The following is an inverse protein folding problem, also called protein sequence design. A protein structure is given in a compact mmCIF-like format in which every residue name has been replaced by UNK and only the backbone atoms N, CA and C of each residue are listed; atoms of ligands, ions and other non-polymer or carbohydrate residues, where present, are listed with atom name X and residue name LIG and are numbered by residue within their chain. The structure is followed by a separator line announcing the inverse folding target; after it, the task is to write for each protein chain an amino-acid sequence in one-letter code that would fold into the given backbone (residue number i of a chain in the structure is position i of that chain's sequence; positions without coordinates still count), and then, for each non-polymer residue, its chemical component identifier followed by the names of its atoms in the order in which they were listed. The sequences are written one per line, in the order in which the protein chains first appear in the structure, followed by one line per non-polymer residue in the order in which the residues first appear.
data_IF_584852697447
#
_entry.id   IF_584852697447
#
_cell.length_a   1.000
_cell.length_b   1.000
_cell.length_c   1.000
_cell.angle_alpha   90.00
_cell.angle_beta   90.00
_cell.angle_gamma   90.00
#
_symmetry.space_group_name_H-M   'P 1'
#
loop_
_entity.id
_entity.type
_entity.pdbx_description
1 polymer ?
#
# COMPACT_ATOMS: atom_id res chain seq x y z
N UNK A 1 10.72 3.75 -5.41
CA UNK A 1 9.64 3.04 -5.07
C UNK A 1 8.28 3.80 -3.97
N UNK A 2 7.17 3.53 -4.85
CA UNK A 2 5.91 4.51 -4.26
C UNK A 2 5.55 3.15 -3.26
N UNK A 3 4.31 3.63 -2.63
CA UNK A 3 3.09 2.46 -1.88
C UNK A 3 1.76 3.19 -1.77
N UNK A 4 0.90 2.63 -2.33
CA UNK A 4 -0.68 3.00 -1.89
C UNK A 4 -1.06 2.14 -0.93
N UNK A 5 -1.92 2.12 0.35
CA UNK A 5 -2.29 1.70 0.70
C UNK A 5 -3.81 1.19 -0.01
N UNK A 6 -4.14 0.59 -1.18
CA UNK A 6 -5.31 0.07 -2.09
C UNK A 6 -5.09 -1.37 -2.42
N UNK A 7 -6.12 -2.00 -2.18
CA UNK A 7 -6.56 -3.65 -2.88
C UNK A 7 -7.52 -4.07 -2.23
N UNK A 8 -7.52 -5.07 -2.93
CA UNK A 8 -8.91 -5.87 -2.63
C UNK A 8 -9.46 -6.22 -0.83
N UNK A 9 -8.49 -5.99 -0.35
CA UNK A 9 -9.05 -5.71 1.30
C UNK A 9 -9.05 -4.17 2.07
N UNK A 10 -8.96 -3.40 1.24
CA UNK A 10 -9.12 -1.75 1.46
C UNK A 10 -10.69 -1.41 1.93
N UNK A 11 -10.37 -1.31 2.77
CA UNK A 11 -11.94 -0.23 3.88
C UNK A 11 -13.04 0.08 2.91
N UNK A 12 -13.72 0.36 2.77
CA UNK A 12 -14.74 0.72 1.83
C UNK A 12 -15.26 2.35 2.89
N UNK A 13 -15.43 3.53 2.20
CA UNK A 13 -15.60 4.57 3.45
C UNK A 13 -16.72 5.30 2.61
N UNK A 14 -17.60 6.14 2.86
CA UNK A 14 -18.80 6.45 2.92
C UNK A 14 -18.11 8.22 2.63
N UNK A 15 -18.54 8.40 1.35
CA UNK A 15 -18.17 10.31 0.96
C UNK A 15 -19.34 11.06 1.51
N UNK A 16 -19.52 11.65 2.55
CA UNK A 16 -20.70 12.72 2.65
C UNK A 16 -20.83 14.04 1.68
N UNK A 17 -20.04 14.09 1.17
CA UNK A 17 -19.03 15.53 0.48
C UNK A 17 -20.00 15.57 -0.81
N UNK A 18 -21.08 16.96 -1.16
CA UNK A 18 -21.97 16.55 -2.72
C UNK A 18 -22.97 16.08 -2.69
N UNK A 19 -23.16 16.74 -3.53
CA UNK A 19 -24.81 16.22 -3.88
C UNK A 19 -25.24 14.68 -4.23
N UNK A 20 -23.90 14.06 -4.93
CA UNK A 20 -23.93 12.72 -5.58
C UNK A 20 -23.60 11.57 -4.67
N UNK A 21 -23.11 12.18 -3.15
CA UNK A 21 -22.43 10.81 -2.71
C UNK A 21 -21.13 10.42 -3.27
N UNK A 22 -20.71 8.90 -2.54
CA UNK A 22 -19.56 8.23 -3.69
C UNK A 22 -19.17 7.03 -2.47
N UNK A 23 -18.20 6.53 -2.74
CA UNK A 23 -17.05 5.87 -2.09
C UNK A 23 -15.67 5.94 -2.14
N UNK A 24 -15.05 6.30 -0.86
CA UNK A 24 -13.20 6.02 -0.91
C UNK A 24 -12.77 5.03 -0.24
N UNK A 25 -11.52 3.97 -0.95
CA UNK A 25 -10.92 3.44 -0.32
C UNK A 25 -9.72 3.18 0.24
N UNK A 26 -9.46 2.62 1.54
CA UNK A 26 -8.25 2.40 1.93
C UNK A 26 -8.43 3.65 3.06
N UNK A 27 -7.32 3.96 3.45
CA UNK A 27 -5.84 3.04 3.47
C UNK A 27 -5.71 1.99 4.27
N UNK A 28 -6.90 2.08 4.97
CA UNK A 28 -6.47 0.87 6.16
C UNK A 28 -7.19 -0.65 5.44
N UNK A 29 -6.86 -1.69 6.42
CA UNK A 29 -7.20 -3.02 5.71
C UNK A 29 -7.82 -3.73 6.32
N UNK A 30 -8.75 -4.32 6.11
CA UNK A 30 -9.81 -5.07 6.96
C UNK A 30 -10.31 -6.24 6.66
N UNK A 31 -10.81 -7.33 7.36
CA UNK A 31 -11.42 -8.41 6.91
C UNK A 31 -12.46 -8.09 6.13
N UNK A 32 -12.72 -8.87 4.98
CA UNK A 32 -13.77 -9.42 4.65
C UNK A 32 -14.93 -9.60 5.26
N UNK A 33 -16.13 -9.05 4.92
CA UNK A 33 -17.37 -9.49 5.52
C UNK A 33 -17.75 -11.25 4.98
N UNK A 34 -17.70 -11.15 3.70
CA UNK A 34 -17.46 -12.67 3.30
C UNK A 34 -16.83 -13.64 3.73
N UNK A 35 -15.38 -13.39 4.42
CA UNK A 35 -14.45 -14.36 4.93
C UNK A 35 -15.09 -14.12 6.51
N UNK A 36 -15.27 -12.88 7.26
CA UNK A 36 -16.10 -13.11 8.19
C UNK A 36 -16.60 -13.89 8.64
N UNK A 37 -17.81 -14.18 7.75
CA UNK A 37 -19.07 -14.93 7.61
C UNK A 37 -18.76 -16.57 7.49
N UNK A 38 -17.42 -16.51 7.51
CA UNK A 38 -16.78 -18.55 7.22
C UNK A 38 -16.17 -18.36 8.24
N UNK A 39 -15.74 -17.88 9.25
CA UNK A 39 -15.25 -18.02 10.18
C UNK A 39 -16.64 -18.61 11.29
N UNK A 40 -17.01 -17.09 11.03
CA UNK A 40 -18.56 -17.38 12.54
C UNK A 40 -19.97 -16.70 11.67
N UNK A 41 -20.76 -17.79 10.71
CA UNK A 41 -21.44 -18.01 9.76
C UNK A 41 -22.76 -17.25 10.50
N UNK A 42 -23.53 -17.73 12.11
CA UNK A 42 -24.24 -17.72 12.62
C UNK A 42 -24.31 -16.20 13.01
N UNK A 43 -23.41 -15.68 13.68
CA UNK A 43 -22.80 -14.25 14.53
C UNK A 43 -22.71 -13.15 13.11
N UNK A 44 -22.24 -13.73 12.29
CA UNK A 44 -22.39 -12.85 10.95
C UNK A 44 -23.99 -12.22 10.56
N UNK A 45 -24.45 -13.42 10.29
CA UNK A 45 -25.88 -13.40 9.30
C UNK A 45 -26.91 -12.80 10.21
N UNK A 46 -26.86 -13.76 11.40
CA UNK A 46 -28.02 -12.57 12.64
C UNK A 46 -28.10 -11.60 12.87
N UNK A 47 -26.70 -10.99 12.97
CA UNK A 47 -26.12 -9.43 13.14
C UNK A 47 -26.84 -8.31 11.93
N UNK A 48 -26.52 -8.69 10.59
CA UNK A 48 -26.86 -8.74 9.42
C UNK A 48 -28.18 -8.51 9.06
N UNK A 49 -28.87 -9.39 9.64
CA UNK A 49 -30.84 -9.73 9.18
C UNK A 49 -31.06 -8.70 10.50
N UNK A 50 -30.32 -8.69 11.96
CA UNK A 50 -30.87 -7.66 12.47
C UNK A 50 -31.13 -6.29 12.18
N UNK A 51 -29.65 -6.12 11.55
CA UNK A 51 -29.33 -4.78 10.80
C UNK A 51 -30.22 -4.16 10.34
N UNK A 52 -30.58 -4.56 9.57
CA UNK A 52 -31.19 -4.55 7.86
C UNK A 52 -32.68 -4.37 8.26
N UNK A 53 -33.34 -5.13 9.24
CA UNK A 53 -34.49 -4.52 9.95
C UNK A 53 -34.80 -3.21 10.59
N UNK A 54 -33.75 -2.84 10.90
CA UNK A 54 -33.35 -1.57 11.75
C UNK A 54 -33.68 -0.32 10.59
N UNK A 55 -34.77 0.66 10.86
CA UNK A 55 -34.97 1.92 10.03
C UNK A 55 -33.92 2.83 9.93
N UNK A 56 -33.23 3.03 10.96
CA UNK A 56 -32.34 3.83 11.10
C UNK A 56 -30.93 3.46 10.88
N UNK A 57 -30.09 3.54 9.92
CA UNK A 57 -28.86 2.73 9.64
C UNK A 57 -28.05 3.53 11.53
N UNK A 58 -27.24 2.59 11.19
CA UNK A 58 -25.75 2.91 12.49
C UNK A 58 -24.37 3.32 11.87
N UNK A 59 -23.51 3.86 12.00
CA UNK A 59 -22.02 3.78 11.65
C UNK A 59 -21.52 2.50 11.69
N UNK A 60 -21.84 1.98 12.52
CA UNK A 60 -21.38 0.82 12.94
C UNK A 60 -22.24 -0.61 12.23
N UNK A 61 -23.11 -0.44 11.38
CA UNK A 61 -23.76 -1.54 10.78
C UNK A 61 -22.87 -2.21 9.29
N UNK A 62 -22.86 -3.25 9.47
CA UNK A 62 -21.70 -4.43 8.81
C UNK A 62 -20.94 -4.15 9.52
N UNK A 63 -19.96 -3.99 10.51
CA UNK A 63 -18.66 -3.83 10.62
C UNK A 63 -18.75 -4.64 12.07
N UNK A 64 -17.56 -5.45 12.40
CA UNK A 64 -17.57 -6.65 13.13
C UNK A 64 -15.87 -6.19 13.63
N UNK A 65 -15.50 -6.81 15.00
CA UNK A 65 -14.17 -6.69 15.44
C UNK A 65 -14.18 -8.56 16.22
N UNK A 66 -12.60 -8.70 16.51
CA UNK A 66 -12.32 -9.78 16.99
C UNK A 66 -10.80 -9.07 17.90
N UNK A 67 -10.30 -9.88 18.75
CA UNK A 67 -9.15 -9.77 19.51
C UNK A 67 -8.17 -10.63 18.69
N UNK A 68 -7.02 -10.32 18.58
CA UNK A 68 -5.98 -11.38 18.02
C UNK A 68 -4.83 -11.26 18.81
N UNK A 69 -4.75 -12.94 19.70
CA UNK A 69 -4.02 -13.63 20.47
C UNK A 69 -2.65 -13.22 20.28
N UNK A 70 -1.95 -12.84 19.23
CA UNK A 70 -0.43 -12.65 18.65
C UNK A 70 0.24 -11.36 19.68
N UNK A 71 -0.44 -10.99 20.30
CA UNK A 71 0.68 -9.73 20.98
C UNK A 71 -0.19 -9.83 22.81
N UNK A 72 0.58 -9.70 23.46
CA UNK A 72 0.64 -9.58 24.76
C UNK A 72 -0.60 -8.25 25.09
N UNK A 73 -1.39 -8.06 26.06
CA UNK A 73 -2.18 -7.35 26.38
C UNK A 73 -1.23 -6.23 27.27
N UNK A 74 0.23 -6.45 27.41
CA UNK A 74 0.94 -5.59 28.68
C UNK A 74 1.03 -4.26 28.13
N UNK A 75 0.94 -3.11 29.10
CA UNK A 75 1.55 -2.02 28.92
C UNK A 75 0.05 -1.00 27.58
N UNK A 76 -1.35 -1.59 28.05
CA UNK A 76 -2.08 -1.07 27.34
C UNK A 76 -2.97 0.30 28.62
N UNK A 77 -3.38 1.82 27.99
CA UNK A 77 -3.80 2.60 28.90
C UNK A 77 -4.66 1.96 29.32
N UNK A 78 -5.25 2.39 30.77
CA UNK A 78 -6.98 1.96 31.30
C UNK A 78 -7.93 2.06 30.23
N UNK A 79 -7.92 3.30 29.59
CA UNK A 79 -8.77 3.13 28.71
C UNK A 79 -8.90 1.59 27.75
N UNK A 80 -7.95 2.07 27.04
CA UNK A 80 -7.83 0.92 26.35
C UNK A 80 -7.81 -0.49 26.77
N UNK A 81 -7.55 -0.80 27.84
CA UNK A 81 -7.72 -1.99 28.65
C UNK A 81 -9.33 -2.26 28.66
N UNK A 82 -9.77 -1.25 28.88
CA UNK A 82 -11.27 -1.10 29.56
C UNK A 82 -12.58 -1.58 27.88
N UNK A 83 -11.42 -1.24 26.86
CA UNK A 83 -11.81 -1.71 25.83
C UNK A 83 -11.75 -3.00 25.45
N UNK A 84 -10.35 -3.05 25.39
CA UNK A 84 -9.99 -4.51 25.10
C UNK A 84 -10.73 -5.31 25.91
N UNK A 85 -11.31 -5.57 26.92
CA UNK A 85 -12.16 -6.78 27.95
C UNK A 85 -13.25 -6.68 27.35
N UNK A 86 -13.82 -5.99 26.49
CA UNK A 86 -15.16 -6.30 25.64
C UNK A 86 -14.70 -6.76 24.00
N UNK A 87 -13.73 -6.82 24.17
CA UNK A 87 -13.01 -8.00 22.56
C UNK A 87 -12.89 -9.16 23.04
N UNK A 88 -13.74 -10.08 21.93
CA UNK A 88 -13.61 -11.34 22.50
C UNK A 88 -12.88 -11.93 21.66
N UNK A 89 -12.19 -12.99 21.54
CA UNK A 89 -11.42 -13.58 20.36
C UNK A 89 -12.21 -13.81 19.35
N UNK A 90 -13.57 -14.36 19.44
CA UNK A 90 -14.22 -14.42 18.31
C UNK A 90 -14.82 -13.11 17.88
N UNK A 91 -15.46 -13.08 16.40
CA UNK A 91 -16.16 -12.00 15.85
C UNK A 91 -17.54 -11.95 16.34
N UNK A 92 -17.36 -10.25 16.44
CA UNK A 92 -18.67 -10.11 17.16
C UNK A 92 -19.25 -8.64 16.29
N UNK A 93 -20.51 -8.09 16.58
CA UNK A 93 -20.73 -7.06 15.95
C UNK A 93 -19.81 -5.56 16.59
N UNK A 94 -19.08 -4.64 16.11
CA UNK A 94 -18.52 -3.10 16.18
C UNK A 94 -19.61 -2.87 17.13
N UNK A 95 -20.44 -2.66 16.94
CA UNK A 95 -21.63 -1.70 17.67
C UNK A 95 -21.82 -2.50 19.21
N UNK A 96 -21.82 -3.79 19.61
CA UNK A 96 -21.87 -4.01 20.76
C UNK A 96 -20.44 -3.87 21.41
N UNK A 97 -19.53 -3.41 20.64
CA UNK A 97 -18.23 -3.03 22.04
C UNK A 97 -18.02 -1.63 22.09
N UNK A 98 -18.50 -0.57 21.11
CA UNK A 98 -18.40 0.80 21.18
C UNK A 98 -19.31 1.56 22.06
N UNK A 99 -19.57 1.72 23.02
CA UNK A 99 -19.94 2.68 23.61
C UNK A 99 -19.91 3.93 23.87
N UNK A 100 -18.86 4.70 23.43
CA UNK A 100 -18.78 6.37 23.33
C UNK A 100 -17.63 6.73 22.04
N UNK A 101 -17.91 7.74 21.55
CA UNK A 101 -16.88 7.72 20.53
C UNK A 101 -15.19 7.50 20.37
N UNK A 102 -15.07 7.98 21.68
CA UNK A 102 -13.41 7.47 22.43
C UNK A 102 -13.03 6.35 22.22
N UNK A 103 -13.76 5.27 22.28
CA UNK A 103 -14.00 3.70 22.68
C UNK A 103 -13.29 3.64 20.99
N UNK A 104 -13.72 4.24 19.79
CA UNK A 104 -13.32 4.03 18.36
C UNK A 104 -11.92 4.71 18.14
N UNK A 105 -11.05 5.43 18.89
CA UNK A 105 -9.50 5.92 19.20
C UNK A 105 -9.00 5.24 20.12
N UNK A 106 -9.34 4.40 20.85
CA UNK A 106 -8.82 3.44 21.08
C UNK A 106 -9.04 1.41 20.44
N UNK A 107 -10.00 1.62 20.12
CA UNK A 107 -9.64 0.23 18.95
C UNK A 107 -8.80 0.76 17.49
N UNK A 108 -8.98 2.55 16.95
CA UNK A 108 -8.21 2.52 15.91
C UNK A 108 -6.22 1.99 16.52
N UNK A 109 -6.08 2.44 17.84
CA UNK A 109 -4.61 2.12 18.38
C UNK A 109 -4.22 0.72 18.57
N UNK A 110 -5.29 0.10 19.04
CA UNK A 110 -5.05 -1.45 19.00
C UNK A 110 -5.20 -2.46 17.96
N UNK A 111 -5.91 -1.73 16.82
CA UNK A 111 -6.06 -1.87 14.96
C UNK A 111 -4.17 -1.69 14.83
N UNK A 112 -3.49 -0.49 15.18
CA UNK A 112 -2.39 -0.25 14.39
C UNK A 112 -1.38 -1.23 15.19
N UNK A 113 -1.34 -1.25 16.49
CA UNK A 113 -1.03 -2.50 16.89
C UNK A 113 -1.04 -4.20 16.87
N UNK A 114 -1.82 -4.41 15.94
CA UNK A 114 -1.75 -5.36 15.38
C UNK A 114 -2.78 -6.11 16.42
N UNK A 115 -3.43 -5.83 17.32
CA UNK A 115 -4.28 -6.76 18.95
C UNK A 115 -5.56 -7.17 18.35
N UNK A 116 -6.21 -6.15 17.59
CA UNK A 116 -7.48 -6.63 17.42
C UNK A 116 -7.65 -6.57 15.66
N UNK A 117 -8.66 -7.15 15.22
CA UNK A 117 -8.85 -6.95 13.68
C UNK A 117 -10.17 -6.50 13.71
N UNK A 118 -10.31 -5.41 12.79
CA UNK A 118 -11.86 -5.29 11.85
C UNK A 118 -12.17 -6.00 10.93
N UNK A 119 -13.52 -6.18 10.57
CA UNK A 119 -14.32 -6.52 9.62
C UNK A 119 -15.01 -5.63 9.07
N UNK A 120 -14.85 -5.48 7.89
CA UNK A 120 -16.02 -4.07 7.22
C UNK A 120 -15.69 -4.87 6.02
N UNK A 121 -16.71 -3.80 4.84
CA UNK A 121 -16.90 -4.01 3.43
C UNK A 121 -15.46 -3.47 3.30
N UNK A 122 -15.41 -4.50 1.97
CA UNK A 122 -14.42 -4.59 1.12
C UNK A 122 -14.52 -4.45 -0.45
N UNK A 123 -13.72 -4.37 -1.53
CA UNK A 123 -13.60 -4.62 -3.01
C UNK A 123 -14.02 -5.68 -3.15
N UNK A 124 -13.08 -6.88 -2.65
CA UNK A 124 -13.19 -8.76 -2.29
C UNK A 124 -14.92 -9.00 -2.17
N UNK A 125 -15.69 -7.97 -0.67
CA UNK A 125 -16.60 -8.81 -1.06
C UNK A 125 -17.63 -7.92 -2.25
N UNK A 126 -17.51 -6.97 -2.57
CA UNK A 126 -18.12 -6.25 -4.04
C UNK A 126 -18.01 -7.48 -5.05
N UNK A 127 -16.33 -8.20 -5.28
CA UNK A 127 -16.37 -8.72 -6.31
C UNK A 127 -16.77 -10.63 -6.01
N UNK A 128 -17.05 -10.89 -4.93
CA UNK A 128 -18.28 -12.08 -4.53
C UNK A 128 -19.91 -11.61 -4.88
N UNK A 129 -20.39 -10.29 -4.75
CA UNK A 129 -21.41 -10.21 -4.64
C UNK A 129 -21.85 -9.94 -6.43
N UNK A 130 -20.71 -9.47 -7.30
CA UNK A 130 -20.33 -9.40 -8.81
C UNK A 130 -20.39 -11.00 -9.53
N UNK A 131 -20.15 -12.04 -8.83
CA UNK A 131 -19.54 -13.37 -9.18
C UNK A 131 -18.20 -13.40 -9.86
N UNK A 132 -17.43 -12.29 -9.38
CA UNK A 132 -16.14 -12.92 -9.80
C UNK A 132 -15.14 -13.54 -8.86
N UNK A 133 -15.50 -13.83 -8.12
CA UNK A 133 -14.98 -14.71 -7.02
C UNK A 133 -15.81 -15.39 -6.05
N UNK A 134 -15.58 -16.58 -5.68
CA UNK A 134 -16.75 -17.40 -5.31
C UNK A 134 -16.82 -18.60 -3.99
N UNK A 135 -15.08 -17.80 -3.98
CA UNK A 135 -14.47 -18.26 -2.03
C UNK A 135 -15.26 -18.47 -1.27
N UNK A 136 -15.74 -17.52 -0.98
CA UNK A 136 -16.51 -17.16 0.82
C UNK A 136 -17.73 -16.65 0.78
N UNK A 137 -18.59 -16.25 1.59
CA UNK A 137 -19.81 -16.08 1.75
C UNK A 137 -20.18 -15.12 0.76
N UNK A 138 -21.12 -15.45 -0.20
CA UNK A 138 -21.84 -14.15 -1.11
C UNK A 138 -22.81 -13.66 -0.60
N UNK A 139 -24.11 -14.18 0.23
CA UNK A 139 -24.94 -13.48 1.25
C UNK A 139 -25.00 -12.88 1.91
N UNK A 140 -23.75 -12.78 3.11
CA UNK A 140 -23.26 -11.94 4.06
C UNK A 140 -22.40 -10.94 3.03
N UNK A 141 -21.93 -10.69 2.12
CA UNK A 141 -21.59 -9.77 1.65
C UNK A 141 -22.65 -8.76 0.57
N UNK A 142 -23.51 -9.59 0.17
CA UNK A 142 -24.85 -9.36 -0.26
C UNK A 142 -25.67 -7.95 0.50
N UNK A 143 -26.00 -8.59 1.70
CA UNK A 143 -26.39 -7.96 2.94
C UNK A 143 -25.97 -7.00 3.62
N UNK A 144 -24.61 -6.91 3.67
CA UNK A 144 -23.49 -5.80 4.51
C UNK A 144 -23.35 -5.08 2.89
N UNK A 145 -23.36 -4.62 1.83
CA UNK A 145 -23.71 -4.14 0.84
C UNK A 145 -24.95 -3.23 0.63
N UNK A 146 -26.16 -4.28 0.79
CA UNK A 146 -27.34 -2.96 1.10
C UNK A 146 -27.17 -2.57 2.32
N UNK A 147 -27.03 -2.54 3.78
CA UNK A 147 -26.35 -2.19 4.30
C UNK A 147 -25.71 -0.61 4.72
N UNK A 148 -25.14 -0.89 3.61
CA UNK A 148 -23.99 0.73 3.05
C UNK A 148 -24.76 1.09 2.15
N UNK A 149 -25.59 0.65 1.03
CA UNK A 149 -26.27 1.46 0.30
C UNK A 149 -27.09 2.13 1.06
N UNK A 150 -27.35 1.81 2.18
CA UNK A 150 -28.82 2.84 2.65
C UNK A 150 -28.21 4.04 3.19
N UNK A 151 -27.07 4.69 3.25
CA UNK A 151 -26.11 5.59 3.71
C UNK A 151 -26.94 6.82 2.72
N UNK A 152 -27.55 7.98 2.93
CA UNK A 152 -27.78 8.88 2.47
C UNK A 152 -26.73 10.18 1.55
N UNK A 153 -26.91 10.01 0.55
CA UNK A 153 -26.38 11.36 -0.53
C UNK A 153 -26.57 12.69 0.25
N UNK A 154 -25.75 13.57 0.04
CA UNK A 154 -26.21 15.23 -0.35
C UNK A 154 -27.49 15.59 -0.68
N UNK A 155 -28.14 14.61 -1.58
CA UNK A 155 -29.74 15.13 -2.12
C UNK A 155 -30.92 14.43 -1.41
N UNK A 156 -30.37 13.13 0.02
CA UNK A 156 -30.74 12.81 0.62
C UNK A 156 -31.39 11.83 0.01
N UNK A 157 -31.27 10.89 -1.25
CA UNK A 157 -31.29 10.05 -1.99
C UNK A 157 -30.20 8.65 -1.00
N UNK A 158 -30.75 7.70 -1.29
CA UNK A 158 -30.09 6.18 -0.62
C UNK A 158 -28.42 6.30 -1.81
N UNK A 159 -27.35 6.01 -1.15
CA UNK A 159 -26.36 5.60 -2.43
C UNK A 159 -26.56 4.61 -3.31
N UNK A 160 -27.26 3.38 -3.15
CA UNK A 160 -28.08 2.16 -3.51
C UNK A 160 -29.05 1.65 -2.66
N UNK A 161 -30.15 1.07 -3.46
CA UNK A 161 -30.52 -0.46 -2.80
C UNK A 161 -30.40 -1.45 -3.42
N UNK A 162 -29.44 -1.25 -4.79
CA UNK A 162 -28.95 -2.85 -5.29
C UNK A 162 -27.70 -3.48 -4.73
N UNK A 163 -27.53 -4.75 -3.81
CA UNK A 163 -26.26 -4.80 -3.69
C UNK A 163 -25.40 -5.21 -4.74
N UNK A 164 -25.36 -5.41 -5.97
CA UNK A 164 -25.31 -4.98 -7.26
C UNK A 164 -24.14 -4.42 -7.92
N UNK A 165 -25.28 -2.96 -7.66
CA UNK A 165 -25.10 -1.97 -7.86
C UNK A 165 -24.44 -1.20 -6.62
N UNK A 166 -24.39 -1.84 -5.72
CA UNK A 166 -23.36 -1.00 -4.91
C UNK A 166 -21.97 -1.68 -4.90
N UNK A 167 -22.05 -3.06 -5.53
CA UNK A 167 -20.58 -3.90 -5.86
C UNK A 167 -19.70 -2.94 -6.71
N UNK A 168 -20.31 -2.62 -8.13
CA UNK A 168 -20.11 -2.34 -9.24
C UNK A 168 -19.37 -0.48 -8.81
N UNK A 169 -20.31 0.12 -7.83
CA UNK A 169 -19.87 1.62 -7.26
C UNK A 169 -18.41 1.39 -6.59
N UNK A 170 -18.38 0.24 -5.59
CA UNK A 170 -17.15 -0.15 -4.82
C UNK A 170 -15.79 -0.72 -6.00
N UNK A 171 -16.19 -1.25 -7.24
CA UNK A 171 -15.00 -1.56 -8.17
C UNK A 171 -14.68 -0.63 -9.27
N UNK A 172 -15.82 0.12 -9.31
CA UNK A 172 -14.85 1.45 -10.08
C UNK A 172 -14.36 1.93 -9.74
N UNK A 173 -15.07 2.27 -8.08
CA UNK A 173 -13.67 3.05 -7.44
C UNK A 173 -12.56 2.79 -7.13
N UNK A 174 -12.44 1.32 -6.83
CA UNK A 174 -10.89 0.93 -6.93
C UNK A 174 -10.21 1.38 -8.57
N UNK A 175 -10.90 1.00 -9.42
CA UNK A 175 -10.28 0.74 -10.67
C UNK A 175 -9.50 2.28 -10.40
N UNK A 176 -10.98 2.95 -10.44
CA UNK A 176 -10.21 4.92 -10.56
C UNK A 176 -9.00 4.74 -9.66
N UNK A 177 -9.07 4.75 -8.80
CA UNK A 177 -7.76 4.87 -7.08
C UNK A 177 -6.47 4.40 -7.57
N UNK A 178 -6.78 3.24 -8.27
CA UNK A 178 -5.26 2.47 -9.02
C UNK A 178 -5.36 3.29 -10.20
N UNK A 179 -6.05 3.26 -11.03
CA UNK A 179 -5.19 4.29 -12.04
C UNK A 179 -4.59 5.88 -11.60
N UNK A 180 -5.35 6.15 -11.06
CA UNK A 180 -4.30 7.68 -10.21
C UNK A 180 -3.59 7.07 -9.48
N UNK A 181 -3.07 6.27 -8.75
CA UNK A 181 -2.02 5.74 -8.13
C UNK A 181 -0.33 5.57 -8.96
N UNK A 182 -1.29 4.98 -10.12
CA UNK A 182 -0.22 5.00 -11.21
C UNK A 182 -0.03 5.89 -11.96
N UNK A 183 -0.66 7.11 -12.41
CA UNK A 183 -0.59 8.17 -12.98
C UNK A 183 0.35 9.45 -11.94
N UNK A 184 0.41 9.32 -10.82
CA UNK A 184 0.88 10.07 -9.67
C UNK A 184 2.30 9.70 -9.69
N UNK A 185 2.92 8.38 -10.11
CA UNK A 185 3.95 7.47 -9.91
C UNK A 185 4.58 7.91 -11.50
N UNK A 186 3.77 8.07 -12.53
CA UNK A 186 4.22 8.09 -13.89
C UNK A 186 4.58 9.73 -13.92
N UNK A 187 4.10 11.00 -13.46
CA UNK A 187 4.59 12.04 -13.16
C UNK A 187 5.48 12.30 -12.72
N UNK A 188 6.16 11.18 -11.70
CA UNK A 188 6.78 11.44 -11.06
C UNK A 188 8.28 10.82 -11.12
N UNK A 189 7.82 9.53 -12.44
CA UNK A 189 9.06 9.05 -13.05
C UNK A 189 9.11 9.47 -14.35
N UNK A 190 8.78 10.93 -15.12
CA UNK A 190 8.84 11.13 -16.34
C UNK A 190 10.10 12.19 -16.03
N UNK A 191 10.41 12.40 -17.39
CA UNK A 191 12.10 12.85 -17.13
C UNK A 191 11.52 14.51 -17.39
N UNK A 192 9.72 15.02 -17.67
CA UNK A 192 9.59 16.16 -17.90
C UNK A 192 9.32 16.84 -16.72
N UNK A 193 10.02 18.08 -16.07
CA UNK A 193 9.50 18.48 -15.17
C UNK A 193 8.13 19.32 -15.43
N UNK A 194 6.35 18.91 -14.59
CA UNK A 194 5.70 19.35 -15.03
C UNK A 194 5.61 20.73 -14.08
N UNK A 195 6.11 21.81 -14.13
CA UNK A 195 6.46 23.30 -13.19
C UNK A 195 6.04 22.98 -11.69
N UNK A 196 6.53 21.99 -11.10
CA UNK A 196 7.11 21.88 -9.79
C UNK A 196 5.49 21.42 -9.41
N UNK A 197 4.51 21.50 -10.22
CA UNK A 197 3.14 21.41 -9.46
C UNK A 197 3.63 19.31 -8.73
N UNK A 198 3.06 19.50 -7.63
CA UNK A 198 2.51 18.04 -7.05
C UNK A 198 2.10 17.15 -7.99
N UNK A 199 2.82 15.74 -8.19
CA UNK A 199 2.01 14.84 -8.74
C UNK A 199 0.18 14.21 -8.58
N UNK A 200 0.13 14.51 -7.10
CA UNK A 200 -0.97 13.84 -6.77
C UNK A 200 -1.97 15.25 -6.93
N UNK A 201 -1.50 16.58 -7.05
CA UNK A 201 -1.97 17.30 -8.08
C UNK A 201 -2.61 17.10 -9.55
N UNK A 202 -1.35 17.05 -10.08
CA UNK A 202 -1.60 16.95 -11.49
C UNK A 202 -2.39 15.31 -11.84
N UNK A 203 -2.73 13.95 -11.15
CA UNK A 203 -3.40 13.00 -11.41
C UNK A 203 -5.20 13.42 -10.90
N UNK A 204 -5.32 14.51 -9.98
CA UNK A 204 -5.98 14.61 -9.62
C UNK A 204 -7.29 15.81 -10.15
N UNK A 205 -6.05 16.79 -11.32
CA UNK A 205 -6.49 17.55 -11.73
C UNK A 205 -7.87 17.25 -12.75
N UNK A 206 -8.76 18.54 -13.13
CA UNK A 206 -10.03 18.10 -14.08
C UNK A 206 -9.55 17.94 -15.06
N UNK A 207 -8.74 18.15 -15.98
CA UNK A 207 -8.43 18.25 -17.06
C UNK A 207 -7.89 16.67 -17.39
N UNK A 208 -6.70 15.86 -16.49
CA UNK A 208 -6.95 14.52 -15.91
C UNK A 208 -7.93 13.45 -15.74
N UNK A 209 -8.79 14.30 -15.22
CA UNK A 209 -10.01 13.20 -14.99
C UNK A 209 -10.95 13.18 -16.38
N UNK A 210 -11.11 13.94 -16.64
CA UNK A 210 -11.63 14.49 -18.32
C UNK A 210 -10.63 13.53 -19.29
N UNK A 211 -9.46 13.41 -19.06
CA UNK A 211 -8.50 12.76 -19.93
C UNK A 211 -8.89 10.87 -20.17
N UNK A 212 -8.80 10.37 -18.84
CA UNK A 212 -9.00 9.41 -18.37
C UNK A 212 -10.42 9.11 -19.18
N UNK A 213 -11.48 9.71 -19.20
CA UNK A 213 -12.50 9.63 -19.78
C UNK A 213 -12.74 9.73 -20.94
N UNK A 214 -11.57 10.30 -21.66
CA UNK A 214 -11.26 9.91 -23.32
C UNK A 214 -12.50 11.60 -23.38
N UNK A 215 -12.16 12.61 -22.99
CA UNK A 215 -13.71 13.41 -23.19
C UNK A 215 -13.28 13.77 -25.06
N UNK A 216 -14.64 14.31 -25.82
CA UNK A 216 -15.03 14.58 -26.70
C UNK A 216 -15.68 15.62 -26.55
N UNK A 217 -15.80 16.60 -26.56
CA UNK A 217 -16.83 17.96 -27.12
C UNK A 217 -15.81 18.35 -28.11
N UNK A 218 -16.03 20.23 -27.58
CA UNK A 218 -15.16 21.59 -28.25
C UNK A 218 -13.67 21.07 -28.34
N UNK A 219 -13.11 20.36 -27.40
CA UNK A 219 -12.00 19.84 -27.15
C UNK A 219 -11.89 18.80 -26.78
N UNK A 220 -10.85 17.87 -27.51
CA UNK A 220 -10.51 16.24 -27.01
C UNK A 220 -9.58 16.31 -26.06
N UNK A 221 -9.82 15.56 -25.14
CA UNK A 221 -9.01 16.04 -24.18
C UNK A 221 -8.74 13.84 -23.54
N UNK A 222 -6.99 13.71 -23.87
CA UNK A 222 -6.61 12.36 -24.11
C UNK A 222 -5.38 11.96 -22.90
N UNK A 223 -5.62 11.25 -22.14
CA UNK A 223 -4.51 10.90 -20.99
C UNK A 223 -4.61 9.32 -20.56
N UNK A 224 -3.29 8.74 -20.73
CA UNK A 224 -2.78 7.24 -20.22
C UNK A 224 -1.45 7.13 -20.02
N UNK A 225 -1.11 5.92 -20.00
CA UNK A 225 0.14 5.60 -20.02
C UNK A 225 0.62 5.16 -21.15
N UNK A 226 1.83 5.44 -21.94
CA UNK A 226 2.45 4.83 -23.01
C UNK A 226 3.85 3.81 -23.08
N UNK A 227 3.62 3.07 -21.77
CA UNK A 227 3.93 1.81 -21.02
C UNK A 227 3.64 0.98 -20.71
N UNK A 228 3.46 -0.68 -20.67
CA UNK A 228 2.95 -1.36 -20.26
C UNK A 228 2.87 -1.50 -18.80
N UNK A 229 1.49 -2.16 -17.89
CA UNK A 229 1.94 -2.25 -16.62
C UNK A 229 1.68 -3.61 -16.21
N UNK A 230 2.42 -4.05 -15.34
CA UNK A 230 2.65 -5.72 -14.74
C UNK A 230 1.76 -5.51 -13.54
N UNK A 231 0.65 -6.08 -13.38
CA UNK A 231 0.03 -7.09 -12.54
C UNK A 231 0.18 -7.97 -11.90
N UNK A 232 0.98 -8.05 -10.50
CA UNK A 232 1.20 -9.01 -9.66
C UNK A 232 0.01 -9.08 -8.42
N UNK A 233 -0.29 -10.57 -7.81
CA UNK A 233 -0.73 -10.35 -6.67
C UNK A 233 -2.44 -10.68 -7.00
N UNK A 234 -2.59 -12.16 -6.10
CA UNK A 234 -3.43 -12.75 -5.58
C UNK A 234 -4.90 -12.28 -6.47
N UNK A 235 -5.15 -10.99 -6.46
CA UNK A 235 -6.29 -10.06 -6.55
C UNK A 235 -6.19 -9.09 -8.43
N UNK A 236 -4.92 -9.47 -8.78
CA UNK A 236 -4.31 -8.78 -10.29
C UNK A 236 -5.23 -8.90 -11.09
N UNK A 237 -5.58 -10.60 -11.39
CA UNK A 237 -6.71 -10.90 -12.55
C UNK A 237 -7.89 -10.13 -12.32
N UNK A 238 -8.20 -10.01 -10.97
CA UNK A 238 -9.72 -9.96 -11.05
C UNK A 238 -9.87 -8.31 -11.07
N UNK A 239 -9.47 -7.00 -11.07
CA UNK A 239 -9.27 -5.89 -10.88
C UNK A 239 -8.10 -5.06 -12.14
N UNK A 240 -6.58 -5.26 -12.55
CA UNK A 240 -5.93 -4.70 -13.10
C UNK A 240 -6.47 -4.65 -14.42
N UNK A 241 -7.41 -5.57 -15.26
CA UNK A 241 -7.73 -5.24 -16.69
C UNK A 241 -8.56 -4.08 -17.35
N UNK A 242 -9.45 -4.14 -15.84
CA UNK A 242 -9.97 -2.31 -16.49
C UNK A 242 -9.33 -0.77 -16.14
N UNK A 243 -8.08 -1.69 -15.48
CA UNK A 243 -7.02 0.09 -14.98
C UNK A 243 -6.34 0.15 -16.48
N UNK A 244 -6.17 -1.00 -16.87
CA UNK A 244 -5.63 -1.03 -18.19
C UNK A 244 -6.38 0.11 -19.19
N UNK A 245 -7.59 -0.63 -19.48
CA UNK A 245 -8.39 -0.02 -19.79
C UNK A 245 -8.80 1.88 -19.39
N UNK A 246 -8.69 1.83 -18.38
CA UNK A 246 -8.98 2.88 -18.23
C UNK A 246 -7.56 3.94 -18.33
N UNK A 247 -6.10 2.99 -18.34
CA UNK A 247 -5.13 3.95 -19.06
C UNK A 247 -4.53 4.05 -20.16
N UNK A 248 -5.43 3.26 -21.31
CA UNK A 248 -5.31 3.24 -22.15
C UNK A 248 -3.90 2.18 -22.56
N UNK A 249 -3.14 1.65 -21.73
CA UNK A 249 -2.22 0.61 -21.67
C UNK A 249 -2.11 -0.74 -21.77
N UNK A 250 -1.22 -1.62 -22.14
CA UNK A 250 -1.23 -3.17 -22.16
C UNK A 250 -1.17 -2.83 -20.46
N UNK A 251 -1.88 -4.21 -20.10
CA UNK A 251 -2.13 -4.83 -18.67
C UNK A 251 -1.03 -5.72 -18.92
N UNK A 252 -0.31 -6.38 -17.98
CA UNK A 252 0.10 -7.75 -18.46
C UNK A 252 0.18 -8.33 -17.12
N UNK A 253 -0.65 -9.70 -17.05
CA UNK A 253 -0.73 -10.40 -16.10
C UNK A 253 0.13 -11.52 -16.10
N UNK A 254 0.90 -11.84 -15.28
CA UNK A 254 2.29 -13.28 -16.18
C UNK A 254 1.49 -14.38 -15.41
N UNK A 255 2.06 -15.27 -15.53
CA UNK A 255 1.25 -16.72 -15.30
C UNK A 255 1.08 -16.84 -13.88
N UNK A 256 1.75 -16.71 -12.98
CA UNK A 256 2.16 -16.78 -11.89
C UNK A 256 1.84 -15.56 -11.24
N UNK A 257 1.18 -14.56 -11.52
CA UNK A 257 0.95 -13.46 -11.06
C UNK A 257 0.41 -13.41 -9.43
N UNK A 258 -0.62 -14.46 -9.57
CA UNK A 258 -1.46 -14.53 -8.02
C UNK A 258 -0.27 -15.08 -7.15
N UNK A 259 0.63 -15.76 -7.15
CA UNK A 259 1.10 -16.23 -6.67
C UNK A 259 3.03 -15.46 -6.07
N UNK A 260 3.30 -14.40 -7.33
CA UNK A 260 4.15 -13.67 -7.60
C UNK A 260 4.75 -13.48 -5.99
N UNK A 261 4.43 -12.94 -4.70
CA UNK A 261 5.35 -12.63 -3.72
C UNK A 261 5.90 -14.07 -2.54
N UNK A 262 5.05 -15.06 -3.00
CA UNK A 262 5.62 -16.34 -2.51
C UNK A 262 6.67 -17.13 -3.37
N UNK A 263 6.87 -16.97 -4.93
CA UNK A 263 7.74 -17.02 -5.70
C UNK A 263 8.67 -15.89 -5.22
N UNK A 264 8.85 -15.01 -5.26
CA UNK A 264 9.83 -13.73 -4.87
C UNK A 264 10.30 -14.08 -3.27
N UNK A 265 9.25 -14.25 -2.36
CA UNK A 265 9.94 -15.24 -1.07
C UNK A 265 11.16 -16.46 -1.39
N UNK A 266 10.89 -17.12 -2.39
CA UNK A 266 12.04 -18.12 -2.45
C UNK A 266 13.07 -17.63 -3.44
N UNK A 267 12.97 -17.10 -4.46
CA UNK A 267 13.68 -16.60 -5.17
C UNK A 267 14.58 -15.11 -5.60
N UNK A 268 14.13 -14.58 -4.15
CA UNK A 268 14.31 -12.99 -3.82
C UNK A 268 15.59 -12.94 -3.47
N UNK A 269 16.61 -12.42 -3.90
CA UNK A 269 17.93 -11.67 -3.18
C UNK A 269 17.76 -11.16 -1.73
N UNK A 270 18.55 -11.40 -0.84
CA UNK A 270 19.07 -10.58 -0.04
C UNK A 270 19.86 -9.47 -0.23
N UNK A 271 19.20 -8.39 -0.15
CA UNK A 271 20.75 -7.14 -0.82
C UNK A 271 21.02 -6.67 0.35
N UNK A 272 21.91 -5.95 0.61
CA UNK A 272 22.44 -4.89 1.37
C UNK A 272 23.34 -3.96 0.74
N UNK A 273 23.25 -2.61 0.82
CA UNK A 273 24.43 -1.26 0.85
C UNK A 273 24.51 -0.29 1.42
N UNK A 274 25.74 -0.50 1.43
CA UNK A 274 26.98 0.17 2.09
C UNK A 274 26.99 1.36 1.39
N UNK A 275 27.21 2.26 1.67
CA UNK A 275 27.72 3.92 0.85
C UNK A 275 28.60 4.78 2.20
N UNK A 276 29.47 5.21 1.51
CA UNK A 276 30.11 5.99 2.14
C UNK A 276 30.79 7.03 1.23
N UNK A 277 31.05 8.64 1.89
CA UNK A 277 31.67 9.28 0.77
C UNK A 277 33.19 10.18 1.28
N UNK A 278 33.83 10.68 -0.25
CA UNK A 278 35.01 10.71 -0.02
C UNK A 278 35.08 12.37 -0.25
N UNK A 279 35.39 13.47 0.73
CA UNK A 279 35.74 14.89 0.42
C UNK A 279 37.17 15.26 0.02
N UNK A 280 37.58 16.08 -0.66
CA UNK A 280 38.77 16.66 -0.49
C UNK A 280 38.94 17.79 0.29
N UNK A 281 39.09 18.19 1.64
CA UNK A 281 38.94 19.30 2.55
C UNK A 281 40.10 20.38 2.13
N UNK A 282 41.56 19.54 1.61
CA UNK A 282 42.37 20.17 1.27
C UNK A 282 43.54 19.71 0.37
N UNK A 283 44.49 20.64 -0.70
CA UNK A 283 45.18 19.63 -1.85
C UNK A 283 45.65 18.80 -1.24
N UNK A 284 45.63 17.17 -2.11
CA UNK A 284 46.35 16.00 -1.35
C UNK A 284 45.86 15.65 -0.01
N UNK A 285 44.75 16.20 0.55
CA UNK A 285 44.14 15.33 1.25
C UNK A 285 42.19 14.50 0.98
N UNK A 286 42.41 13.63 0.99
CA UNK A 286 41.79 12.88 0.77
C UNK A 286 40.82 12.29 2.01
N UNK A 287 39.60 12.82 2.47
CA UNK A 287 38.79 12.25 3.96
C UNK A 287 37.53 11.92 3.48
N UNK A 288 37.87 10.57 3.77
CA UNK A 288 36.27 9.30 3.98
C UNK A 288 35.75 9.40 5.33
N UNK A 289 34.37 9.55 4.87
CA UNK A 289 33.64 9.59 5.58
C UNK A 289 32.79 8.21 6.17
N UNK A 290 33.09 7.53 7.03
CA UNK A 290 32.73 6.10 7.31
C UNK A 290 33.19 5.91 8.86
N UNK A 291 31.78 5.37 9.60
CA UNK A 291 32.20 5.12 10.87
C UNK A 291 31.76 6.42 11.49
N UNK A 292 32.04 6.19 13.17
CA UNK A 292 32.02 7.29 13.98
C UNK A 292 33.19 8.65 13.70
N UNK A 293 34.66 8.18 13.56
CA UNK A 293 35.50 9.15 13.07
C UNK A 293 36.01 8.80 11.59
N UNK A 294 36.10 10.60 11.00
CA UNK A 294 36.50 10.38 9.67
C UNK A 294 38.06 9.92 9.28
N UNK A 295 38.66 9.29 8.35
CA UNK A 295 39.80 8.44 8.40
C UNK A 295 40.60 10.15 6.98
N UNK A 296 41.66 10.06 7.26
CA UNK A 296 42.65 10.74 6.07
C UNK A 296 43.51 10.47 4.95
N UNK A 297 43.98 10.45 4.03
CA UNK A 297 44.56 9.75 2.98
C UNK A 297 45.20 10.97 1.94
N UNK A 298 46.33 10.42 2.01
CA UNK A 298 47.31 11.26 0.80
C UNK A 298 46.53 11.36 -0.63
N UNK A 299 46.13 9.80 -1.16
CA UNK A 299 45.54 9.67 -2.45
C UNK A 299 44.51 9.04 -2.22
N UNK A 300 43.69 9.86 -3.24
CA UNK A 300 42.10 9.18 -3.61
C UNK A 300 42.19 7.26 -4.01
N UNK A 301 42.79 6.92 -4.62
CA UNK A 301 43.15 5.60 -4.92
C UNK A 301 42.99 4.33 -2.97
N UNK A 302 43.96 5.28 -2.28
CA UNK A 302 44.36 4.78 -1.16
C UNK A 302 42.93 5.05 -0.38
N UNK A 303 42.29 6.23 -0.34
CA UNK A 303 41.02 6.37 0.02
C UNK A 303 39.74 5.40 -0.49
N UNK A 304 39.65 5.35 -2.01
CA UNK A 304 38.62 4.52 -2.27
C UNK A 304 39.18 3.05 -1.92
N UNK A 305 40.21 2.38 -1.58
CA UNK A 305 40.38 1.31 -1.41
C UNK A 305 40.25 0.87 -0.13
N UNK A 306 40.44 1.54 0.89
CA UNK A 306 39.90 1.97 2.28
C UNK A 306 38.42 1.84 2.44
N UNK A 307 37.70 2.74 1.83
CA UNK A 307 36.25 2.65 1.92
C UNK A 307 35.79 1.53 1.28
N UNK A 308 36.41 0.74 0.25
CA UNK A 308 35.85 -0.78 -0.41
C UNK A 308 35.87 -1.42 0.76
N UNK A 309 37.20 -1.80 1.06
CA UNK A 309 37.15 -2.74 2.01
C UNK A 309 36.17 -2.55 3.11
N UNK A 310 36.14 -1.45 4.13
CA UNK A 310 35.06 -1.17 5.15
C UNK A 310 33.36 -1.46 4.47
N UNK A 311 33.24 -1.21 3.45
CA UNK A 311 31.68 -1.07 3.12
C UNK A 311 31.64 -2.60 2.68
N UNK A 312 32.44 -3.22 1.71
CA UNK A 312 32.13 -4.49 1.84
C UNK A 312 32.09 -5.35 3.21
N UNK A 313 32.99 -5.22 3.99
CA UNK A 313 32.83 -6.00 5.30
C UNK A 313 31.62 -5.82 5.51
N UNK A 314 31.26 -4.72 5.95
CA UNK A 314 29.55 -4.03 6.44
C UNK A 314 28.61 -4.89 5.88
N UNK A 315 28.74 -4.45 4.18
CA UNK A 315 27.41 -5.39 3.52
C UNK A 315 27.38 -7.02 3.63
N UNK A 316 28.92 -7.21 3.70
CA UNK A 316 28.35 -8.86 3.70
C UNK A 316 28.38 -9.61 5.26
N UNK A 317 28.67 -8.63 6.06
CA UNK A 317 28.47 -8.91 7.52
C UNK A 317 26.59 -8.98 7.33
N UNK A 318 25.95 -7.59 7.13
CA UNK A 318 24.75 -7.33 7.17
C UNK A 318 23.67 -8.70 6.36
N UNK A 319 24.29 -8.60 5.43
CA UNK A 319 24.01 -10.27 4.25
C UNK A 319 23.74 -10.95 5.01
N UNK A 320 24.93 -11.67 5.83
CA UNK A 320 25.40 -12.70 6.17
C UNK A 320 23.99 -13.05 8.00
N UNK A 321 23.98 -11.95 8.13
CA UNK A 321 23.00 -11.88 9.39
C UNK A 321 21.43 -11.74 9.25
N UNK A 322 21.33 -11.60 7.86
CA UNK A 322 19.66 -11.68 7.39
C UNK A 322 19.72 -13.08 6.84
N UNK A 323 20.76 -14.03 6.64
CA UNK A 323 20.73 -15.01 6.21
C UNK A 323 20.82 -15.45 4.68
N UNK A 324 21.49 -14.59 4.38
CA UNK A 324 22.12 -14.32 2.67
C UNK A 324 23.62 -15.73 2.62
N UNK A 325 23.01 -16.99 1.19
CA UNK A 325 23.80 -17.27 1.28
C UNK A 325 24.40 -17.16 -0.45
N UNK A 326 25.68 -17.33 -0.77
CA UNK A 326 25.95 -17.48 -1.91
C UNK A 326 26.38 -15.64 -2.13
N UNK A 327 26.82 -15.01 -1.37
CA UNK A 327 27.07 -13.61 -1.89
C UNK A 327 27.62 -12.97 -2.65
N UNK A 328 27.41 -12.06 -3.41
CA UNK A 328 27.83 -11.53 -4.38
C UNK A 328 27.92 -10.04 -4.21
N UNK A 329 29.24 -9.77 -4.53
CA UNK A 329 29.43 -8.20 -4.51
C UNK A 329 29.78 -7.42 -5.78
N UNK A 330 28.75 -6.27 -5.59
CA UNK A 330 29.13 -5.59 -6.75
C UNK A 330 29.22 -4.08 -6.15
N UNK A 331 30.13 -2.73 -6.88
CA UNK A 331 30.76 -1.61 -6.42
C UNK A 331 30.38 -0.49 -7.68
N UNK A 332 29.62 0.31 -6.74
CA UNK A 332 29.37 1.59 -7.62
C UNK A 332 30.15 2.79 -7.37
N UNK A 333 30.77 3.79 -8.21
CA UNK A 333 31.76 4.57 -7.68
C UNK A 333 30.94 6.23 -8.41
N UNK A 334 30.42 7.01 -8.07
CA UNK A 334 29.97 8.27 -8.53
C UNK A 334 31.29 9.65 -7.92
N UNK A 335 32.50 9.49 -9.02
CA UNK A 335 33.05 10.67 -8.66
C UNK A 335 32.75 11.80 -9.27
N UNK A 336 32.74 13.16 -8.69
CA UNK A 336 32.47 14.16 -8.82
C UNK A 336 33.74 15.21 -9.46
N UNK A 337 34.03 15.74 -10.40
CA UNK A 337 35.29 16.45 -10.73
C UNK A 337 34.84 17.44 -11.21
N UNK A 338 35.44 18.73 -11.10
CA UNK A 338 35.38 20.25 -10.90
C UNK A 338 36.63 20.76 -12.03
N UNK A 339 36.69 21.39 -12.97
CA UNK A 339 37.83 22.11 -13.87
C UNK A 339 38.28 23.43 -12.95
N UNK A 340 39.26 23.48 -12.76
CA UNK A 340 39.87 24.27 -11.58
C UNK A 340 41.19 25.34 -12.62
N UNK A 341 41.00 25.91 -13.44
CA UNK A 341 42.47 26.87 -14.16
C UNK A 341 42.84 25.65 -15.33
N UNK A 342 42.45 25.13 -15.83
CA UNK A 342 42.09 23.91 -16.78
C UNK A 342 42.50 22.47 -16.47
N UNK A 343 42.83 22.44 -14.97
CA UNK A 343 43.10 21.29 -14.31
C UNK A 343 41.80 20.53 -13.70
N UNK A 344 41.40 19.21 -13.68
CA UNK A 344 40.69 18.34 -13.07
C UNK A 344 40.41 18.51 -11.70
N UNK A 345 39.93 18.73 -11.08
CA UNK A 345 40.37 18.30 -9.52
C UNK A 345 38.91 17.73 -8.93
N UNK A 346 39.34 16.60 -8.19
CA UNK A 346 38.32 15.86 -7.54
C UNK A 346 37.15 16.74 -6.27
N UNK A 347 36.10 17.08 -6.17
CA UNK A 347 35.41 17.68 -5.44
C UNK A 347 35.00 16.46 -4.07
N UNK A 348 33.93 15.39 -4.83
CA UNK A 348 33.63 14.20 -4.12
C UNK A 348 33.64 13.39 -4.72
N UNK A 349 33.51 12.16 -3.91
CA UNK A 349 32.83 10.54 -4.36
C UNK A 349 32.00 10.07 -3.58
N UNK A 350 31.14 9.22 -3.74
CA UNK A 350 30.39 8.08 -3.40
C UNK A 350 30.71 6.86 -3.68
N UNK A 351 31.11 6.34 -2.68
CA UNK A 351 31.23 4.75 -3.25
C UNK A 351 29.85 3.68 -2.52
N UNK A 352 29.43 3.05 -3.52
CA UNK A 352 28.17 2.05 -2.73
C UNK A 352 29.39 0.41 -3.09
N UNK A 353 28.38 -0.24 -2.24
CA UNK A 353 28.90 -1.62 -2.28
C UNK A 353 27.91 -2.24 -1.79
N UNK A 354 26.99 -3.38 -2.68
CA UNK A 354 26.11 -3.96 -2.88
C UNK A 354 26.32 -5.49 -2.63
N UNK A 355 26.20 -6.69 -1.22
CA UNK A 355 26.54 -7.36 -0.86
C UNK A 355 24.13 -7.95 -1.41
N UNK A 356 24.45 -8.94 -2.28
CA UNK A 356 23.29 -9.69 -2.70
C UNK A 356 23.42 -10.72 -2.77
N UNK A 357 22.80 -11.92 -2.02
CA UNK A 357 22.64 -13.73 -2.05
C UNK A 357 21.62 -13.81 -1.69
N UNK A 358 20.86 -15.24 -2.05
CA UNK A 358 20.21 -16.16 -1.58
C UNK A 358 19.70 -16.29 -0.64
N UNK A 359 18.28 -16.13 -0.11
CA UNK A 359 17.70 -16.09 0.79
C UNK A 359 18.04 -17.43 1.66
N UNK A 360 18.47 -18.23 2.84
CA UNK A 360 18.79 -19.27 3.24
C UNK A 360 17.28 -19.84 3.75
N UNK A 361 16.72 -21.03 3.22
CA UNK A 361 15.57 -21.66 3.11
C UNK A 361 15.97 -22.82 4.37
N UNK A 362 15.17 -22.33 5.57
CA UNK A 362 15.06 -23.07 6.86
C UNK A 362 14.06 -23.85 6.23
N UNK A 363 14.54 -25.46 6.34
CA UNK A 363 13.59 -26.45 6.39
C UNK A 363 12.46 -25.59 7.84
#
# INVERSE_FOLDING_TARGET
MRTTGLGGDSEVHFIAHGLKGGVTLGPRRVLPISLAAMDAPSVVHDALDQQLRNLVPSEFDGRFIRRLDVFGTSGLAPRDQAVMDRVTPQIQPLGHVVKTRLDMQAINRMVSRGMVQISAITPTDASHVLGRVSVWDREAAEKALLLFGRWRTGSGDMLSTDPHHMAQIIIDQLTHQTALALLETAFAEDDDDFDDVPNDVLARHVLTQRGLKQHKGLMKIDIGLNVPVIGLGASAPTYYPAVGDVLGCPMILPEHAGVANAIGAVVGRVTFRASATITAPNEGMFRVHHGTEPANFSSLDAAIAYLREQLTHSAMTDAQNAGAEDIQIAYSEDIKKSTVEGREVFVEGTLTVEAAGRARITD
#
